data_IF_769163780792
#
_entry.id   IF_769163780792
#
_cell.length_a   1.000
_cell.length_b   1.000
_cell.length_c   1.000
_cell.angle_alpha   90.00
_cell.angle_beta   90.00
_cell.angle_gamma   90.00
#
_symmetry.space_group_name_H-M   'P 1'
#
loop_
_entity.id
_entity.type
_entity.pdbx_description
1 polymer ?
#
# COMPACT_ATOMS: atom_id res chain seq x y z
N UNK A 1 -23.18 -59.15 -14.14
CA UNK A 1 -22.48 -58.86 -14.90
C UNK A 1 -22.18 -57.99 -13.98
N UNK A 2 -20.53 -58.64 -14.30
CA UNK A 2 -19.55 -57.79 -13.61
C UNK A 2 -18.81 -56.62 -14.70
N UNK A 3 -18.56 -55.68 -14.08
CA UNK A 3 -17.96 -54.27 -14.55
C UNK A 3 -16.76 -54.23 -13.98
N UNK A 4 -15.60 -54.62 -14.34
CA UNK A 4 -14.07 -54.53 -14.91
C UNK A 4 -13.61 -53.39 -14.60
N UNK A 5 -13.34 -52.72 -13.53
CA UNK A 5 -12.88 -51.48 -12.94
C UNK A 5 -10.92 -51.54 -13.53
N UNK A 6 -10.90 -50.79 -14.87
CA UNK A 6 -9.70 -50.40 -15.52
C UNK A 6 -9.18 -49.52 -14.55
N UNK A 7 -7.97 -50.03 -13.95
CA UNK A 7 -7.03 -49.19 -13.12
C UNK A 7 -5.99 -48.83 -13.99
N UNK A 8 -6.12 -47.34 -14.74
CA UNK A 8 -4.91 -46.59 -15.70
C UNK A 8 -3.96 -46.03 -14.41
N UNK A 9 -2.82 -46.75 -14.69
CA UNK A 9 -1.37 -45.86 -13.90
C UNK A 9 -0.60 -45.50 -14.58
N UNK A 10 -0.76 -44.27 -14.41
CA UNK A 10 0.17 -43.88 -15.19
C UNK A 10 1.33 -42.82 -14.20
N UNK A 11 2.42 -43.08 -15.15
CA UNK A 11 3.91 -43.48 -13.97
C UNK A 11 3.46 -41.85 -12.81
N UNK A 12 4.59 -41.80 -11.87
CA UNK A 12 4.76 -41.09 -10.59
C UNK A 12 5.06 -39.73 -10.91
N UNK A 13 4.33 -38.77 -10.91
CA UNK A 13 5.10 -37.34 -11.20
C UNK A 13 6.36 -37.07 -9.78
N UNK A 14 7.62 -36.82 -10.32
CA UNK A 14 8.38 -36.52 -9.52
C UNK A 14 8.21 -35.31 -8.25
N UNK A 15 8.57 -35.97 -6.91
CA UNK A 15 8.00 -35.30 -5.68
C UNK A 15 8.74 -33.26 -5.81
N UNK A 16 7.66 -32.46 -5.73
CA UNK A 16 8.20 -31.28 -6.61
C UNK A 16 8.60 -30.68 -5.07
N UNK A 17 7.91 -31.21 -3.99
CA UNK A 17 7.90 -30.98 -2.83
C UNK A 17 8.10 -32.21 -1.92
N UNK A 18 9.40 -32.21 -0.88
CA UNK A 18 8.70 -33.40 -0.32
C UNK A 18 7.75 -33.27 1.11
N UNK A 19 7.31 -32.10 0.99
CA UNK A 19 5.85 -32.67 2.19
C UNK A 19 4.71 -32.71 1.27
N UNK A 20 4.51 -32.92 -0.02
CA UNK A 20 3.32 -33.38 -0.63
C UNK A 20 3.42 -34.61 -0.67
N UNK A 21 2.64 -36.12 0.37
CA UNK A 21 2.98 -37.05 -0.12
C UNK A 21 1.78 -37.47 -1.64
N UNK A 22 1.94 -39.11 -1.70
CA UNK A 22 1.57 -39.66 -3.09
C UNK A 22 -0.15 -39.45 -3.12
N UNK A 23 -0.49 -38.97 -4.36
CA UNK A 23 -1.52 -38.71 -4.80
C UNK A 23 -2.53 -39.62 -5.51
N UNK A 24 -3.37 -40.26 -5.06
CA UNK A 24 -3.85 -41.24 -5.87
C UNK A 24 -5.28 -40.80 -6.92
N UNK A 25 -5.26 -41.09 -8.12
CA UNK A 25 -6.62 -40.47 -9.03
C UNK A 25 -7.48 -41.76 -8.81
N UNK A 26 -8.90 -40.86 -8.48
CA UNK A 26 -10.15 -42.05 -8.50
C UNK A 26 -11.32 -41.45 -9.82
N UNK A 27 -11.79 -41.80 -10.37
CA UNK A 27 -12.56 -42.02 -11.24
C UNK A 27 -14.45 -42.01 -10.68
N UNK A 28 -15.04 -40.86 -9.91
CA UNK A 28 -16.61 -41.43 -9.83
C UNK A 28 -17.46 -40.86 -10.88
N UNK A 29 -18.71 -40.98 -10.82
CA UNK A 29 -19.94 -40.92 -11.47
C UNK A 29 -20.25 -39.02 -11.59
N UNK A 30 -19.64 -38.26 -11.12
CA UNK A 30 -19.52 -36.70 -11.09
C UNK A 30 -17.90 -36.23 -12.08
N UNK A 31 -17.26 -37.13 -11.69
CA UNK A 31 -15.34 -36.57 -12.58
C UNK A 31 -14.55 -37.06 -11.69
N UNK A 32 -13.52 -36.58 -11.94
CA UNK A 32 -12.16 -36.90 -11.41
C UNK A 32 -11.64 -36.71 -9.79
N UNK A 33 -11.37 -37.05 -8.25
CA UNK A 33 -11.09 -37.22 -7.44
C UNK A 33 -9.88 -37.47 -7.12
N UNK A 34 -8.85 -36.49 -6.97
CA UNK A 34 -7.74 -36.66 -6.22
C UNK A 34 -8.20 -36.95 -4.69
N UNK A 35 -7.73 -38.43 -4.52
CA UNK A 35 -7.39 -38.86 -3.08
C UNK A 35 -5.52 -38.73 -2.49
N UNK A 36 -5.88 -38.25 -1.36
CA UNK A 36 -4.22 -37.85 -0.92
C UNK A 36 -3.81 -38.21 0.52
N UNK A 37 -3.04 -38.77 0.71
CA UNK A 37 -2.53 -39.58 1.95
C UNK A 37 -1.84 -38.85 3.04
N UNK A 38 -1.94 -37.62 2.82
CA UNK A 38 -1.14 -36.90 3.83
C UNK A 38 -2.12 -35.46 4.20
N UNK A 39 -1.60 -34.83 5.49
CA UNK A 39 -2.61 -33.40 6.28
C UNK A 39 -2.44 -32.31 4.72
N UNK A 40 -3.04 -31.64 4.80
CA UNK A 40 -2.99 -30.33 3.94
C UNK A 40 -2.38 -29.73 4.71
N UNK A 41 -1.41 -28.81 4.08
CA UNK A 41 -0.87 -27.96 4.80
C UNK A 41 -1.65 -26.89 5.59
N UNK A 42 -0.73 -26.47 7.01
CA UNK A 42 -1.63 -26.08 8.19
C UNK A 42 -1.00 -24.48 7.33
N UNK A 43 -0.01 -24.03 6.82
CA UNK A 43 0.30 -22.78 6.37
C UNK A 43 -0.54 -22.59 5.51
N UNK A 44 -1.24 -20.86 5.36
CA UNK A 44 -1.96 -20.43 4.01
C UNK A 44 -1.11 -20.31 2.85
N UNK A 45 -0.02 -20.05 3.10
CA UNK A 45 0.45 -20.39 1.38
C UNK A 45 1.01 -21.65 0.86
N UNK A 46 1.15 -22.49 1.58
CA UNK A 46 1.23 -24.14 1.77
C UNK A 46 0.11 -24.58 1.09
N UNK A 47 -1.06 -24.26 1.65
CA UNK A 47 -2.99 -24.27 0.95
C UNK A 47 -3.09 -23.85 -0.42
N UNK A 48 -2.78 -22.72 -0.79
CA UNK A 48 -2.49 -22.00 -1.78
C UNK A 48 -1.67 -22.97 -2.63
N UNK A 49 -0.19 -23.25 -2.38
CA UNK A 49 0.15 -24.08 -3.60
C UNK A 49 -0.22 -25.22 -3.77
N UNK A 50 -0.55 -25.58 -3.01
CA UNK A 50 -1.52 -27.35 -3.09
C UNK A 50 -2.58 -27.30 -4.19
N UNK A 51 -3.35 -26.15 -3.81
CA UNK A 51 -4.58 -25.89 -5.08
C UNK A 51 -4.25 -25.43 -6.45
N UNK A 52 -3.07 -24.43 -6.18
CA UNK A 52 -2.39 -23.89 -7.56
C UNK A 52 -1.80 -25.50 -7.92
N UNK A 53 -1.66 -26.80 -7.68
CA UNK A 53 -0.65 -27.68 -8.42
C UNK A 53 -1.69 -28.35 -9.05
N UNK A 54 -3.03 -28.26 -8.23
CA UNK A 54 -4.18 -29.33 -8.24
C UNK A 54 -4.93 -28.51 -10.20
N UNK A 55 -5.06 -27.07 -9.82
CA UNK A 55 -5.61 -26.45 -10.84
C UNK A 55 -4.48 -26.53 -12.32
N UNK A 56 -3.33 -26.51 -12.05
CA UNK A 56 -2.32 -26.59 -12.67
C UNK A 56 -2.36 -27.84 -14.06
N UNK A 57 -3.28 -28.79 -13.87
CA UNK A 57 -3.26 -29.73 -14.56
C UNK A 57 -4.63 -29.44 -15.71
N UNK A 58 -5.32 -28.24 -15.23
CA UNK A 58 -5.91 -27.98 -15.86
C UNK A 58 -6.56 -26.28 -16.53
N UNK A 59 -4.95 -26.20 -16.54
CA UNK A 59 -4.70 -24.42 -16.98
C UNK A 59 -5.93 -23.20 -16.13
N UNK A 60 -6.07 -23.84 -15.10
CA UNK A 60 -7.00 -22.96 -14.35
C UNK A 60 -6.37 -21.99 -13.12
N UNK A 61 -4.88 -22.58 -12.84
CA UNK A 61 -3.91 -22.28 -11.36
C UNK A 61 -4.06 -20.44 -11.77
N UNK A 62 -4.41 -19.63 -12.84
CA UNK A 62 -4.06 -18.33 -12.60
C UNK A 62 -5.25 -17.96 -12.26
N UNK A 63 -6.78 -18.20 -12.38
CA UNK A 63 -7.69 -17.29 -12.15
C UNK A 63 -8.45 -17.54 -10.75
N UNK A 64 -7.23 -18.08 -9.96
CA UNK A 64 -7.66 -18.71 -8.33
C UNK A 64 -8.17 -17.62 -7.70
N UNK A 65 -9.64 -17.41 -7.04
CA UNK A 65 -9.85 -15.95 -6.51
C UNK A 65 -9.59 -15.99 -5.32
N UNK A 66 -10.30 -17.54 -4.26
CA UNK A 66 -10.19 -17.69 -3.19
C UNK A 66 -10.54 -19.04 -2.82
N UNK A 67 -9.88 -19.86 -1.48
CA UNK A 67 -9.97 -20.97 -0.87
C UNK A 67 -10.20 -20.79 0.24
N UNK A 68 -11.78 -21.76 0.08
CA UNK A 68 -12.52 -21.95 1.24
C UNK A 68 -12.17 -23.47 1.78
N UNK A 69 -11.70 -23.14 3.40
CA UNK A 69 -11.13 -24.46 4.01
C UNK A 69 -12.69 -25.07 4.87
N UNK A 70 -13.07 -26.35 4.62
CA UNK A 70 -13.91 -26.78 5.16
C UNK A 70 -13.57 -27.18 6.80
N UNK A 71 -14.66 -27.50 8.05
CA UNK A 71 -14.11 -28.02 9.09
C UNK A 71 -14.31 -29.59 8.55
N UNK A 72 -13.32 -30.13 9.28
CA UNK A 72 -13.42 -31.98 9.63
C UNK A 72 -14.88 -32.40 9.79
N UNK A 73 -15.09 -33.37 9.33
CA UNK A 73 -16.61 -34.13 9.29
C UNK A 73 -17.51 -33.03 8.63
N UNK A 74 -17.28 -32.62 7.80
CA UNK A 74 -18.29 -31.64 7.17
C UNK A 74 -19.12 -32.60 5.90
N UNK A 75 -20.23 -32.75 5.68
CA UNK A 75 -21.11 -33.46 4.89
C UNK A 75 -20.95 -32.64 3.70
N UNK A 76 -21.24 -33.50 2.57
CA UNK A 76 -21.55 -33.45 1.14
C UNK A 76 -22.49 -31.95 1.31
N UNK A 77 -23.59 -31.98 1.62
CA UNK A 77 -24.70 -31.17 1.58
C UNK A 77 -24.39 -29.67 1.92
N UNK A 78 -23.06 -29.48 2.85
CA UNK A 78 -22.31 -28.14 3.05
C UNK A 78 -21.31 -28.04 2.56
N UNK A 79 -20.64 -28.83 1.63
CA UNK A 79 -19.77 -28.27 0.69
C UNK A 79 -20.64 -28.04 -0.79
N UNK A 80 -21.92 -28.57 -0.94
CA UNK A 80 -22.76 -27.87 -1.93
C UNK A 80 -23.23 -26.68 -1.92
N UNK A 81 -23.57 -26.24 -1.02
CA UNK A 81 -23.98 -25.01 -0.30
C UNK A 81 -23.09 -24.05 -0.69
N UNK A 82 -20.93 -24.35 -0.08
CA UNK A 82 -20.45 -23.38 -0.78
C UNK A 82 -20.31 -23.79 -1.85
N UNK A 83 -20.49 -24.53 -2.67
CA UNK A 83 -20.59 -24.50 -4.15
C UNK A 83 -21.35 -23.54 -4.58
N UNK A 84 -22.69 -23.40 -4.34
CA UNK A 84 -23.89 -22.37 -5.26
C UNK A 84 -23.67 -21.63 -4.85
N UNK A 85 -22.96 -20.71 -3.25
CA UNK A 85 -22.65 -19.92 -3.17
C UNK A 85 -21.75 -19.42 -4.07
N UNK A 86 -20.25 -20.39 -4.28
CA UNK A 86 -19.73 -19.60 -5.03
C UNK A 86 -20.16 -19.38 -6.82
N UNK A 87 -20.80 -20.10 -7.11
CA UNK A 87 -21.93 -20.15 -8.41
C UNK A 87 -22.43 -18.82 -8.42
N UNK A 88 -23.13 -18.54 -7.29
CA UNK A 88 -24.69 -17.34 -7.20
C UNK A 88 -23.30 -16.11 -7.64
N UNK A 89 -22.00 -16.26 -7.19
CA UNK A 89 -21.13 -15.16 -7.34
C UNK A 89 -20.69 -15.03 -8.78
N UNK A 90 -20.93 -15.59 -9.60
CA UNK A 90 -20.60 -16.26 -10.93
C UNK A 90 -19.12 -16.42 -11.35
N UNK A 91 -18.60 -17.12 -10.17
CA UNK A 91 -17.22 -17.85 -10.17
C UNK A 91 -17.87 -19.34 -10.13
N UNK A 92 -16.25 -20.27 -10.96
CA UNK A 92 -16.17 -21.41 -11.07
C UNK A 92 -16.39 -22.35 -9.51
N UNK A 93 -16.66 -23.20 -9.40
CA UNK A 93 -15.80 -24.45 -8.34
C UNK A 93 -15.25 -25.19 -8.69
N UNK A 94 -14.13 -25.92 -8.16
CA UNK A 94 -13.23 -26.37 -7.89
C UNK A 94 -13.37 -27.19 -6.55
N UNK A 95 -13.85 -28.36 -6.24
CA UNK A 95 -14.12 -29.35 -4.83
C UNK A 95 -12.92 -30.18 -5.01
N UNK A 96 -12.26 -29.89 -4.10
CA UNK A 96 -11.03 -31.08 -3.44
C UNK A 96 -11.07 -32.16 -2.30
N UNK A 97 -10.86 -32.64 -1.95
CA UNK A 97 -11.35 -33.81 -0.96
C UNK A 97 -10.22 -34.22 -0.80
N UNK A 98 -10.08 -33.87 0.67
CA UNK A 98 -8.82 -34.54 1.57
C UNK A 98 -9.01 -36.08 2.45
N UNK A 99 -8.65 -36.47 2.56
CA UNK A 99 -8.60 -37.21 4.00
C UNK A 99 -9.03 -36.91 5.47
N UNK A 100 -8.60 -35.38 5.63
CA UNK A 100 -9.34 -34.66 6.94
C UNK A 100 -9.89 -33.92 6.67
N UNK A 101 -9.96 -33.28 5.67
CA UNK A 101 -10.57 -31.86 5.23
C UNK A 101 -10.90 -31.39 3.88
N UNK A 102 -12.25 -30.86 3.59
CA UNK A 102 -12.71 -30.56 2.13
C UNK A 102 -12.05 -29.15 1.84
N UNK A 103 -11.61 -28.94 0.72
CA UNK A 103 -11.37 -27.54 0.20
C UNK A 103 -12.09 -27.46 -0.87
N UNK A 104 -12.89 -25.93 -0.94
CA UNK A 104 -13.19 -25.43 -2.47
C UNK A 104 -12.35 -24.15 -2.71
N UNK A 105 -12.10 -24.20 -3.82
CA UNK A 105 -11.45 -23.12 -5.16
C UNK A 105 -12.90 -22.45 -5.49
N UNK A 106 -12.58 -20.92 -5.21
CA UNK A 106 -13.25 -20.84 -6.25
C UNK A 106 -12.60 -19.80 -7.46
N UNK A 107 -12.95 -20.16 -8.63
CA UNK A 107 -12.22 -20.14 -10.00
C UNK A 107 -12.26 -18.71 -10.68
N UNK A 108 -12.33 -17.70 -10.93
CA UNK A 108 -12.53 -16.16 -11.83
C UNK A 108 -11.90 -15.22 -11.39
N UNK A 109 -12.04 -14.13 -12.13
CA UNK A 109 -11.57 -13.16 -12.15
C UNK A 109 -12.67 -12.02 -10.91
N UNK A 110 -13.20 -12.06 -10.03
CA UNK A 110 -13.80 -11.33 -9.15
C UNK A 110 -13.11 -10.75 -7.58
N UNK A 111 -12.58 -10.18 -7.68
CA UNK A 111 -11.35 -9.19 -6.88
C UNK A 111 -13.14 -9.03 -5.63
N UNK A 112 -13.93 -8.29 -5.90
CA UNK A 112 -14.95 -7.58 -5.20
C UNK A 112 -16.53 -8.32 -4.48
N UNK A 113 -15.69 -9.43 -5.03
CA UNK A 113 -16.77 -10.83 -4.55
C UNK A 113 -16.89 -10.44 -2.67
N UNK A 114 -18.68 -10.43 -2.36
CA UNK A 114 -18.63 -10.40 -0.84
C UNK A 114 -18.33 -11.97 -0.57
N UNK A 115 -17.45 -12.18 0.68
CA UNK A 115 -17.09 -13.27 0.89
C UNK A 115 -18.01 -13.53 2.32
N UNK A 116 -18.45 -12.70 2.72
CA UNK A 116 -19.32 -12.81 3.96
C UNK A 116 -20.10 -13.89 4.41
N UNK A 117 -20.90 -14.12 3.08
CA UNK A 117 -22.06 -15.18 3.35
C UNK A 117 -21.30 -16.23 3.12
N UNK A 118 -19.66 -16.69 2.69
CA UNK A 118 -19.19 -18.16 2.34
C UNK A 118 -18.76 -17.72 4.00
N UNK A 119 -17.80 -17.05 4.34
CA UNK A 119 -17.31 -17.26 5.69
C UNK A 119 -18.52 -17.78 6.90
N UNK A 120 -20.05 -17.26 7.05
CA UNK A 120 -20.84 -17.38 7.59
C UNK A 120 -21.43 -19.07 7.10
N UNK A 121 -21.25 -19.46 6.10
CA UNK A 121 -21.91 -20.64 5.34
C UNK A 121 -21.36 -22.02 7.01
N UNK A 122 -22.50 -22.81 6.82
CA UNK A 122 -22.28 -23.96 8.11
C UNK A 122 -20.78 -24.85 7.77
N UNK A 123 -20.03 -25.31 8.72
CA UNK A 123 -19.04 -26.52 8.65
C UNK A 123 -17.91 -25.24 7.79
N UNK A 124 -17.59 -23.95 6.95
CA UNK A 124 -16.71 -23.31 6.72
C UNK A 124 -16.15 -22.84 8.05
N UNK A 125 -14.67 -23.27 8.11
CA UNK A 125 -13.56 -23.02 8.74
C UNK A 125 -12.92 -21.59 8.46
N UNK A 126 -12.73 -21.43 7.33
CA UNK A 126 -11.82 -20.32 7.16
C UNK A 126 -11.86 -19.84 5.70
N UNK A 127 -12.08 -18.40 5.08
CA UNK A 127 -12.44 -18.38 3.38
C UNK A 127 -10.65 -17.41 3.34
N UNK A 128 -9.75 -18.05 2.43
CA UNK A 128 -8.49 -17.78 1.98
C UNK A 128 -8.56 -17.17 0.73
N UNK A 129 -8.38 -16.49 0.85
CA UNK A 129 -8.23 -14.67 -0.49
C UNK A 129 -6.86 -15.28 -1.46
N UNK A 130 -7.02 -15.22 -2.15
CA UNK A 130 -5.86 -15.40 -2.91
C UNK A 130 -5.70 -14.04 -3.89
N UNK A 131 -6.16 -13.54 -4.62
CA UNK A 131 -6.51 -12.28 -5.65
C UNK A 131 -6.34 -11.28 -4.33
N UNK A 132 -5.15 -10.11 -4.64
CA UNK A 132 -5.38 -8.97 -3.23
C UNK A 132 -6.65 -8.58 -3.82
N UNK A 133 -7.55 -7.84 -3.12
CA UNK A 133 -8.82 -6.76 -3.10
C UNK A 133 -8.71 -5.72 -4.64
N UNK A 134 -7.01 -5.02 -4.49
CA UNK A 134 -6.84 -3.61 -5.14
C UNK A 134 -6.02 -4.90 -6.81
N UNK A 135 -6.47 -3.51 -7.90
CA UNK A 135 -5.95 -4.56 -9.19
C UNK A 135 -4.85 -3.07 -9.85
N UNK A 136 -5.40 -1.97 -9.90
CA UNK A 136 -4.97 -0.90 -10.87
C UNK A 136 -3.40 -1.08 -9.81
N UNK A 137 -3.28 -0.37 -8.76
CA UNK A 137 -2.58 -0.32 -7.58
C UNK A 137 -1.62 -1.62 -7.50
N UNK A 138 -1.87 -2.68 -7.86
CA UNK A 138 -1.15 -4.29 -7.83
C UNK A 138 0.04 -4.46 -9.22
N UNK A 139 1.32 -4.88 -8.64
CA UNK A 139 2.60 -5.91 -9.49
C UNK A 139 1.64 -6.44 -11.02
N UNK A 140 0.47 -7.59 -10.38
CA UNK A 140 -0.31 -8.09 -11.31
C UNK A 140 -0.46 -7.24 -12.23
N UNK A 141 -1.02 -6.07 -12.52
CA UNK A 141 -0.97 -4.92 -13.65
C UNK A 141 0.07 -4.46 -14.20
N UNK A 142 0.85 -3.79 -13.24
CA UNK A 142 2.27 -3.29 -13.82
C UNK A 142 3.28 -3.64 -12.78
N UNK A 143 4.39 -4.89 -13.32
CA UNK A 143 5.32 -5.15 -12.54
C UNK A 143 6.45 -4.53 -12.33
N UNK A 144 6.53 -3.49 -13.28
CA UNK A 144 7.73 -2.39 -13.16
C UNK A 144 7.61 -1.50 -12.63
N UNK A 145 8.38 -0.63 -11.71
CA UNK A 145 8.13 0.36 -10.41
C UNK A 145 7.71 1.45 -10.93
N UNK A 146 6.92 2.28 -10.84
CA UNK A 146 6.26 3.33 -11.20
C UNK A 146 7.05 4.28 -11.05
N UNK A 147 7.60 5.62 -12.10
CA UNK A 147 8.03 6.60 -11.80
C UNK A 147 7.11 8.09 -11.72
N UNK A 148 6.68 8.57 -11.30
CA UNK A 148 5.95 9.52 -10.80
C UNK A 148 6.25 11.05 -10.77
N UNK A 149 6.21 11.33 -12.14
CA UNK A 149 6.72 13.45 -12.11
C UNK A 149 5.81 13.72 -11.49
N UNK A 150 6.75 14.65 -10.99
CA UNK A 150 5.81 15.81 -9.67
C UNK A 150 5.75 17.12 -10.15
N UNK A 151 6.20 17.82 -11.23
CA UNK A 151 5.91 18.73 -11.69
C UNK A 151 6.32 18.93 -13.18
N UNK A 152 5.90 19.88 -13.57
CA UNK A 152 6.31 20.26 -15.09
C UNK A 152 7.66 20.31 -15.59
N UNK A 153 8.47 19.99 -14.99
CA UNK A 153 10.32 20.15 -15.10
C UNK A 153 10.49 18.64 -15.74
N UNK A 154 9.95 17.85 -15.05
CA UNK A 154 10.02 16.75 -15.25
C UNK A 154 10.65 16.09 -14.04
N UNK A 155 10.91 16.61 -13.04
CA UNK A 155 11.38 15.88 -11.61
C UNK A 155 10.14 15.11 -11.03
N UNK A 156 10.76 13.91 -11.02
CA UNK A 156 10.28 12.30 -10.67
C UNK A 156 10.29 11.71 -9.31
N UNK A 157 9.33 10.98 -8.64
CA UNK A 157 9.68 10.09 -7.57
C UNK A 157 9.97 9.00 -8.27
N UNK A 158 10.35 7.69 -7.36
CA UNK A 158 10.17 6.51 -7.93
C UNK A 158 11.56 5.88 -8.64
N UNK A 159 11.93 4.96 -8.63
CA UNK A 159 13.24 4.45 -9.62
C UNK A 159 14.04 4.38 -9.07
N UNK A 160 15.64 4.59 -9.48
CA UNK A 160 16.79 4.65 -8.78
C UNK A 160 17.04 6.05 -8.29
N UNK A 161 16.57 6.79 -8.33
CA UNK A 161 16.68 8.15 -7.71
C UNK A 161 16.05 8.11 -6.04
N UNK A 162 16.64 8.47 -4.63
CA UNK A 162 15.85 8.88 -3.72
C UNK A 162 15.57 10.58 -4.05
N UNK A 163 14.32 10.75 -3.78
CA UNK A 163 13.54 12.00 -3.88
C UNK A 163 13.44 12.13 -2.08
N UNK A 164 13.89 13.48 -1.51
CA UNK A 164 13.53 14.30 -0.84
C UNK A 164 12.64 15.64 -0.68
N UNK A 165 11.29 15.02 -0.25
CA UNK A 165 10.59 16.35 0.06
C UNK A 165 10.41 17.12 1.38
N UNK A 166 10.75 18.46 1.51
CA UNK A 166 10.97 18.92 2.92
C UNK A 166 10.42 20.26 2.77
N UNK A 167 9.93 20.67 4.31
CA UNK A 167 10.01 22.29 4.56
C UNK A 167 8.89 22.09 5.61
N UNK A 168 8.18 23.77 5.96
CA UNK A 168 7.35 23.04 7.83
C UNK A 168 6.40 23.12 7.59
N UNK A 169 6.22 22.65 8.46
CA UNK A 169 4.71 21.90 8.71
C UNK A 169 3.33 22.74 8.48
N UNK A 170 3.20 24.17 8.32
CA UNK A 170 2.81 25.21 8.48
C UNK A 170 3.12 26.37 7.37
N UNK A 171 2.54 26.96 6.19
CA UNK A 171 3.02 27.96 5.90
C UNK A 171 2.44 29.24 7.15
N UNK A 172 3.35 29.71 7.93
CA UNK A 172 3.32 30.48 8.84
C UNK A 172 3.21 32.30 8.45
N UNK A 173 4.45 32.85 7.68
CA UNK A 173 4.30 33.73 7.20
C UNK A 173 5.20 33.74 5.14
N UNK A 174 5.19 34.71 4.81
CA UNK A 174 6.27 35.01 3.98
C UNK A 174 7.91 34.66 4.22
N UNK A 175 7.87 35.25 5.17
CA UNK A 175 9.55 35.12 5.15
C UNK A 175 9.78 33.77 5.81
N UNK A 176 9.61 33.12 6.85
CA UNK A 176 9.55 31.91 7.55
C UNK A 176 9.40 31.03 5.78
N UNK A 177 8.71 30.99 5.00
CA UNK A 177 8.26 29.98 4.20
C UNK A 177 9.66 30.15 3.02
N UNK A 178 10.06 31.10 2.38
CA UNK A 178 10.66 31.59 1.63
C UNK A 178 12.09 31.02 1.95
N UNK A 179 12.61 31.60 3.24
CA UNK A 179 13.74 31.25 3.93
C UNK A 179 13.54 29.77 4.28
N UNK A 180 13.42 28.66 4.35
CA UNK A 180 12.81 27.54 4.64
C UNK A 180 13.06 26.78 2.86
N UNK A 181 12.26 27.55 1.91
CA UNK A 181 12.61 27.11 0.82
C UNK A 181 13.50 27.37 -0.10
N UNK A 182 14.40 28.36 0.21
CA UNK A 182 15.84 28.95 -0.21
C UNK A 182 16.54 27.30 0.70
N UNK A 183 16.77 27.54 1.99
CA UNK A 183 17.38 26.40 2.52
C UNK A 183 17.58 25.07 2.23
N UNK A 184 16.16 24.39 1.75
CA UNK A 184 16.35 23.02 1.54
C UNK A 184 16.37 22.77 0.31
N UNK A 185 16.22 24.34 -0.77
CA UNK A 185 16.50 23.73 -2.03
C UNK A 185 18.06 23.24 -2.47
N UNK A 186 18.39 24.41 -1.52
CA UNK A 186 20.39 24.88 -1.85
C UNK A 186 20.84 23.27 -1.20
N UNK A 187 20.15 22.36 -0.22
CA UNK A 187 20.52 21.40 0.50
C UNK A 187 20.37 19.87 -0.55
N UNK A 188 19.75 20.62 -1.39
CA UNK A 188 19.18 19.14 -2.37
C UNK A 188 18.16 18.64 -2.78
N UNK A 189 16.91 19.24 -1.63
CA UNK A 189 15.48 19.04 -2.09
C UNK A 189 14.51 18.85 -3.38
N UNK A 190 13.84 17.96 -3.17
CA UNK A 190 13.43 17.98 -4.86
C UNK A 190 11.64 18.89 -5.13
N UNK A 191 11.34 18.95 -4.25
CA UNK A 191 10.16 19.45 -3.43
C UNK A 191 9.95 20.41 -1.91
N UNK A 192 8.96 21.13 -2.12
CA UNK A 192 8.88 22.06 -1.07
C UNK A 192 7.18 21.56 -0.36
N UNK A 193 7.62 21.18 0.81
CA UNK A 193 5.94 20.71 1.67
C UNK A 193 5.97 21.88 2.17
N UNK A 194 4.77 22.07 2.39
CA UNK A 194 3.80 23.74 3.42
C UNK A 194 2.42 23.43 3.43
N UNK A 195 2.10 23.28 4.50
CA UNK A 195 0.40 23.58 5.18
C UNK A 195 -0.28 24.70 4.70
N UNK A 196 -0.98 24.97 3.79
CA UNK A 196 -1.62 26.27 3.76
C UNK A 196 -3.11 26.06 4.20
N UNK A 197 -3.50 24.82 4.64
CA UNK A 197 -4.90 24.60 5.82
C UNK A 197 -4.44 23.77 6.41
N UNK A 198 -4.82 23.62 7.40
CA UNK A 198 -3.88 22.65 9.12
C UNK A 198 -5.02 21.97 9.38
N UNK A 199 -5.52 20.61 9.62
CA UNK A 199 -6.39 19.52 10.03
C UNK A 199 -6.16 19.73 11.65
N UNK A 200 -6.93 20.51 12.14
CA UNK A 200 -6.40 20.67 13.82
C UNK A 200 -7.75 20.16 14.48
N UNK A 201 -7.67 19.36 15.43
CA UNK A 201 -8.40 18.62 16.66
C UNK A 201 -8.77 20.03 18.15
N UNK A 202 -8.09 20.98 17.68
CA UNK A 202 -8.42 21.99 18.86
C UNK A 202 -8.65 23.23 17.86
N UNK A 203 -10.10 23.63 17.89
CA UNK A 203 -10.20 24.53 16.68
C UNK A 203 -9.98 26.11 16.58
N UNK A 204 -9.55 26.17 18.21
CA UNK A 204 -8.68 27.55 18.69
C UNK A 204 -6.98 27.86 17.93
N UNK A 205 -6.44 26.56 17.79
CA UNK A 205 -5.39 26.82 17.10
C UNK A 205 -4.86 27.15 15.84
N UNK A 206 -4.24 27.61 15.15
CA UNK A 206 -3.38 28.29 13.76
C UNK A 206 -4.28 27.22 12.56
N UNK A 207 -5.03 27.70 12.04
CA UNK A 207 -5.66 26.83 10.76
C UNK A 207 -5.26 26.92 9.83
N UNK A 208 -3.93 27.76 9.44
CA UNK A 208 -2.94 27.81 8.10
C UNK A 208 -3.81 29.49 7.67
N UNK A 209 -3.15 29.80 6.40
CA UNK A 209 -3.46 30.75 6.11
C UNK A 209 -4.22 30.73 4.80
N UNK A 210 -4.33 29.34 4.34
CA UNK A 210 -6.00 29.04 3.30
C UNK A 210 -5.29 29.50 1.77
N UNK A 211 -6.05 30.27 1.18
CA UNK A 211 -5.35 30.64 -0.36
C UNK A 211 -4.07 31.70 -0.31
N UNK A 212 -4.14 32.50 0.93
CA UNK A 212 -2.81 33.64 0.95
C UNK A 212 -1.38 32.12 1.47
N UNK A 213 -1.67 30.93 1.97
CA UNK A 213 -0.96 30.28 1.65
C UNK A 213 0.00 29.80 0.79
N UNK A 214 -1.40 29.38 0.01
CA UNK A 214 -1.12 28.87 -1.55
C UNK A 214 -0.23 29.77 -2.49
N UNK A 215 -0.56 30.96 -2.60
CA UNK A 215 0.04 31.76 -3.22
C UNK A 215 1.76 32.00 -3.23
N UNK A 216 1.95 32.42 -1.22
CA UNK A 216 3.33 32.50 -1.08
C UNK A 216 4.33 30.49 -1.09
N UNK A 217 3.62 29.82 -1.51
CA UNK A 217 3.91 28.42 -1.57
C UNK A 217 4.36 28.43 -3.10
N UNK A 218 3.43 29.16 -4.25
CA UNK A 218 3.39 29.26 -5.59
C UNK A 218 5.15 30.58 -5.51
N UNK A 219 4.61 31.38 -5.16
CA UNK A 219 5.99 32.68 -4.57
C UNK A 219 7.16 31.43 -4.45
N UNK A 220 7.63 31.10 -3.43
CA UNK A 220 8.65 30.24 -3.34
C UNK A 220 9.08 29.15 -4.52
N UNK A 221 8.18 28.28 -5.16
CA UNK A 221 8.45 27.36 -6.69
C UNK A 221 8.82 28.31 -7.47
N UNK A 222 8.81 29.54 -7.52
CA UNK A 222 8.87 30.54 -8.71
C UNK A 222 10.77 30.62 -8.37
N UNK A 223 11.04 31.23 -7.31
CA UNK A 223 11.97 31.50 -6.57
C UNK A 223 13.32 30.35 -7.01
N UNK A 224 13.36 29.06 -6.32
CA UNK A 224 13.38 27.95 -6.15
C UNK A 224 13.61 26.63 -7.07
N UNK A 225 12.25 26.81 -7.51
CA UNK A 225 11.96 25.50 -8.61
C UNK A 225 11.84 24.34 -7.63
N UNK A 226 11.18 24.42 -6.57
CA UNK A 226 10.73 23.15 -5.99
C UNK A 226 9.23 23.02 -6.37
N UNK A 227 9.46 21.62 -6.80
CA UNK A 227 7.84 21.46 -6.40
C UNK A 227 6.65 21.73 -5.28
N UNK A 228 5.92 21.84 -5.42
CA UNK A 228 4.76 22.23 -3.95
C UNK A 228 4.16 21.60 -3.71
N UNK A 229 4.44 20.85 -2.88
CA UNK A 229 3.57 19.77 -2.20
C UNK A 229 2.44 20.53 -0.60
N UNK A 230 1.37 20.38 -0.98
CA UNK A 230 0.09 21.16 0.00
C UNK A 230 -0.52 20.11 0.23
N UNK A 231 -1.27 19.63 1.72
CA UNK A 231 -2.72 19.52 1.96
C UNK A 231 -3.88 19.67 1.15
N UNK A 232 -4.63 18.97 0.64
CA UNK A 232 -6.18 19.06 0.61
C UNK A 232 -7.13 18.63 1.70
N UNK A 233 -7.76 19.03 1.72
CA UNK A 233 -8.57 18.38 3.44
C UNK A 233 -10.27 18.35 2.86
N UNK A 234 -10.65 18.73 1.90
CA UNK A 234 -12.01 18.60 1.55
C UNK A 234 -12.51 18.75 -0.15
N UNK A 235 -13.11 18.16 -0.64
CA UNK A 235 -13.74 18.52 -2.04
C UNK A 235 -13.30 19.83 -2.73
N UNK A 236 -14.34 20.83 -1.93
CA UNK A 236 -14.34 22.25 -2.18
C UNK A 236 -13.39 22.80 -2.65
N UNK A 237 -12.05 21.96 -1.92
CA UNK A 237 -11.22 22.84 -1.68
C UNK A 237 -9.86 22.31 -2.87
N UNK A 238 -10.28 20.76 -3.75
CA UNK A 238 -9.17 20.51 -4.71
C UNK A 238 -9.18 21.47 -6.09
N UNK A 239 -9.74 21.87 -6.31
CA UNK A 239 -9.96 22.42 -7.38
C UNK A 239 -8.88 24.05 -7.37
N UNK A 240 -9.22 25.01 -6.09
CA UNK A 240 -7.98 25.84 -5.87
C UNK A 240 -6.77 25.25 -4.97
N UNK A 241 -6.75 23.90 -4.32
CA UNK A 241 -5.25 23.66 -4.42
C UNK A 241 -4.66 23.35 -5.83
N UNK A 242 -5.36 22.61 -6.40
CA UNK A 242 -4.45 22.13 -8.02
C UNK A 242 -4.50 23.13 -8.74
N UNK A 243 -4.60 24.55 -8.24
CA UNK A 243 -4.22 25.72 -9.16
C UNK A 243 -2.78 26.01 -9.15
N UNK A 244 -2.47 25.99 -7.85
CA UNK A 244 -1.34 26.32 -6.67
C UNK A 244 0.03 24.91 -6.45
N UNK A 245 -0.56 23.77 -5.99
CA UNK A 245 -0.15 22.78 -5.89
C UNK A 245 0.74 21.93 -7.13
N UNK A 246 1.65 21.27 -7.31
CA UNK A 246 2.11 20.38 -8.26
C UNK A 246 1.96 19.55 -7.79
N UNK A 247 1.55 18.48 -6.23
CA UNK A 247 1.54 17.50 -5.65
C UNK A 247 0.36 17.38 -4.57
N UNK A 248 -0.97 17.27 -4.82
CA UNK A 248 -1.72 17.22 -3.57
C UNK A 248 -1.88 16.14 -2.60
N UNK A 249 -1.38 16.82 -1.15
CA UNK A 249 -0.99 16.16 -0.19
C UNK A 249 -2.72 15.49 0.09
N UNK A 250 -2.66 13.94 0.48
CA UNK A 250 -4.19 13.66 1.37
C UNK A 250 -3.63 13.16 2.90
N UNK A 251 -3.57 13.84 3.28
CA UNK A 251 -3.41 14.08 5.07
C UNK A 251 -4.08 12.63 5.70
N UNK A 252 -3.56 11.72 6.45
CA UNK A 252 -3.60 10.40 7.06
C UNK A 252 -5.34 10.35 8.00
N UNK A 253 -5.85 11.60 8.12
CA UNK A 253 -7.50 11.77 8.79
C UNK A 253 -8.08 11.69 7.39
N UNK A 254 -7.64 11.86 5.99
CA UNK A 254 -8.46 11.75 4.91
C UNK A 254 -8.37 10.70 4.27
N UNK A 255 -7.47 9.53 4.53
CA UNK A 255 -7.22 8.12 3.54
C UNK A 255 -8.56 7.75 3.68
N UNK A 256 -9.30 7.58 4.37
CA UNK A 256 -10.60 7.04 4.33
C UNK A 256 -11.57 7.74 3.90
N UNK A 257 -11.19 8.82 3.25
CA UNK A 257 -12.35 10.09 2.47
C UNK A 257 -12.70 9.68 1.09
N UNK A 258 -13.09 8.50 0.78
CA UNK A 258 -13.40 8.13 -0.45
C UNK A 258 -13.75 9.40 -1.66
N UNK A 259 -14.81 10.31 -1.06
CA UNK A 259 -15.08 11.05 -1.99
C UNK A 259 -14.21 12.19 -2.23
N UNK A 260 -13.21 12.32 -1.51
CA UNK A 260 -12.06 13.10 -1.51
C UNK A 260 -10.93 12.68 -2.48
N UNK A 261 -10.83 11.44 -2.27
CA UNK A 261 -10.06 10.40 -3.42
C UNK A 261 -10.58 10.36 -4.34
N UNK A 262 -11.82 10.05 -5.07
CA UNK A 262 -12.48 10.50 -5.64
C UNK A 262 -12.15 12.00 -6.66
N UNK A 263 -12.32 13.11 -6.02
CA UNK A 263 -12.20 13.64 -6.31
C UNK A 263 -10.63 14.31 -6.99
N UNK A 264 -9.91 14.06 -5.92
CA UNK A 264 -8.35 14.35 -6.53
C UNK A 264 -7.70 13.61 -7.23
N UNK A 265 -8.41 12.49 -7.58
CA UNK A 265 -8.24 10.99 -8.67
C UNK A 265 -8.60 12.18 -10.46
N UNK A 266 -9.64 12.88 -10.31
CA UNK A 266 -9.78 13.47 -11.18
C UNK A 266 -8.84 14.45 -11.92
N UNK A 267 -8.12 14.80 -10.92
CA UNK A 267 -7.14 16.12 -11.25
C UNK A 267 -6.39 15.64 -12.40
N UNK A 268 -5.05 16.30 -12.68
CA UNK A 268 -4.10 16.09 -13.37
C UNK A 268 -2.71 15.87 -12.04
N UNK A 269 -2.40 16.65 -11.16
CA UNK A 269 -1.30 16.88 -10.24
C UNK A 269 -1.67 15.32 -9.88
N UNK A 270 -0.11 14.96 -9.39
CA UNK A 270 0.11 14.01 -8.62
C UNK A 270 -0.47 13.82 -7.17
N UNK A 271 -0.46 13.09 -6.78
CA UNK A 271 -1.16 12.50 -5.54
C UNK A 271 -0.62 11.89 -3.98
N UNK A 272 -0.12 12.75 -3.50
CA UNK A 272 0.43 12.03 -2.29
C UNK A 272 -0.26 11.78 -0.80
N UNK A 273 -0.68 10.39 -0.94
CA UNK A 273 -1.18 10.13 -0.26
C UNK A 273 -0.86 9.22 1.55
N UNK A 274 -1.16 9.82 2.52
CA UNK A 274 -0.39 9.00 3.14
C UNK A 274 -1.06 8.21 4.26
N UNK A 275 -0.75 6.98 5.19
CA UNK A 275 -1.12 6.41 5.83
C UNK A 275 -1.86 6.82 6.61
N UNK A 276 -3.02 5.78 6.71
CA UNK A 276 -3.73 6.19 8.10
C UNK A 276 -3.55 5.68 9.57
N UNK A 277 -3.49 5.98 10.29
CA UNK A 277 -2.84 5.89 11.60
C UNK A 277 -2.94 4.09 12.39
N UNK A 278 -4.10 3.63 12.07
CA UNK A 278 -4.14 2.32 12.24
C UNK A 278 -4.78 1.64 10.47
N UNK A 279 -4.38 2.47 9.67
CA UNK A 279 -5.06 1.36 8.42
C UNK A 279 -3.54 -0.10 8.54
N UNK A 280 -4.19 -0.95 7.66
CA UNK A 280 -3.51 -2.14 7.15
C UNK A 280 -2.77 -1.81 5.62
N UNK A 281 -2.04 -2.59 5.47
CA UNK A 281 -1.48 -2.63 4.26
C UNK A 281 -2.40 -2.33 3.16
N UNK A 282 -3.79 -3.48 3.18
CA UNK A 282 -4.72 -3.60 1.96
C UNK A 282 -5.88 -2.44 1.80
N UNK A 283 -6.19 -1.88 2.98
CA UNK A 283 -6.80 -0.56 3.39
C UNK A 283 -6.20 0.49 2.46
N UNK A 284 -4.60 0.72 2.93
CA UNK A 284 -3.60 1.62 2.30
C UNK A 284 -3.98 2.09 1.16
N UNK A 285 -3.50 0.70 0.17
CA UNK A 285 -3.22 0.00 -1.18
C UNK A 285 -5.13 0.22 -1.87
N UNK A 286 -5.92 -0.22 -1.27
CA UNK A 286 -7.34 0.21 -1.75
C UNK A 286 -7.90 1.54 -1.66
N UNK A 287 -7.27 2.43 -0.93
CA UNK A 287 -7.46 4.30 -0.93
C UNK A 287 -6.64 4.46 -2.13
N UNK A 288 -5.21 3.88 -2.48
CA UNK A 288 -4.64 4.43 -3.64
C UNK A 288 -5.37 4.17 -4.87
N UNK A 289 -5.88 2.76 -5.30
CA UNK A 289 -6.86 2.20 -6.03
C UNK A 289 -7.92 3.21 -6.15
N UNK A 290 -8.59 4.25 -5.26
CA UNK A 290 -9.99 4.41 -5.60
C UNK A 290 -9.22 5.73 -6.03
N UNK A 291 -8.20 6.61 -6.22
CA UNK A 291 -7.37 7.59 -6.92
C UNK A 291 -7.24 7.13 -8.66
N UNK A 292 -6.54 6.08 -8.63
CA UNK A 292 -6.35 5.23 -9.80
C UNK A 292 -7.79 5.09 -10.66
N UNK A 293 -8.60 4.55 -10.02
CA UNK A 293 -9.59 4.41 -10.34
C UNK A 293 -10.51 5.00 -11.37
N UNK A 294 -10.50 6.58 -10.40
CA UNK A 294 -10.53 7.94 -10.80
C UNK A 294 -10.04 8.37 -11.79
N UNK A 295 -9.19 8.06 -12.34
CA UNK A 295 -8.91 8.30 -13.63
C UNK A 295 -7.07 9.00 -13.32
N UNK A 296 -6.27 9.12 -12.18
CA UNK A 296 -5.40 9.62 -12.24
C UNK A 296 -3.85 8.32 -11.62
N UNK A 297 -3.53 7.84 -12.37
CA UNK A 297 -2.15 6.87 -12.24
C UNK A 297 -1.37 7.13 -11.30
N UNK A 298 -0.80 8.94 -11.08
CA UNK A 298 -0.11 9.50 -10.40
C UNK A 298 0.18 9.55 -8.48
N UNK A 299 -0.33 8.24 -7.95
CA UNK A 299 -0.32 7.95 -6.56
C UNK A 299 1.09 8.18 -6.49
N UNK A 300 1.22 7.89 -5.20
CA UNK A 300 2.95 8.26 -4.50
C UNK A 300 2.35 7.91 -2.90
N UNK A 301 2.12 6.66 -2.61
CA UNK A 301 2.25 6.28 -1.04
C UNK A 301 3.17 7.04 0.06
N UNK A 302 3.00 6.97 1.08
CA UNK A 302 3.69 7.80 2.48
C UNK A 302 3.60 7.29 3.50
N UNK A 303 4.46 6.25 4.15
CA UNK A 303 4.26 5.93 5.36
C UNK A 303 4.68 7.10 6.47
N UNK A 304 4.12 7.39 7.38
CA UNK A 304 4.12 7.90 8.43
C UNK A 304 4.02 7.74 10.09
N UNK A 305 3.74 6.47 9.97
CA UNK A 305 3.33 5.78 11.26
C UNK A 305 1.76 5.50 11.90
N UNK A 306 1.86 4.77 12.55
CA UNK A 306 0.56 4.21 13.08
C UNK A 306 0.54 4.21 14.51
N UNK A 307 -0.16 4.01 15.43
CA UNK A 307 -0.65 4.22 16.64
C UNK A 307 -0.51 2.87 17.21
N UNK A 308 0.42 3.06 17.97
CA UNK A 308 0.32 1.47 18.81
C UNK A 308 0.23 1.64 20.50
N UNK A 309 0.83 1.02 21.25
CA UNK A 309 0.99 1.28 22.92
C UNK A 309 2.07 1.93 23.05
N UNK A 310 3.27 2.00 22.02
CA UNK A 310 4.12 3.25 22.44
C UNK A 310 3.79 4.35 22.47
N UNK A 311 4.08 4.50 23.70
CA UNK A 311 4.28 6.67 24.52
C UNK A 311 5.25 7.81 23.92
N UNK A 312 6.34 6.82 24.17
CA UNK A 312 7.83 7.60 23.98
C UNK A 312 7.78 8.77 22.19
N UNK A 313 7.29 7.66 21.43
CA UNK A 313 7.15 8.20 20.26
C UNK A 313 5.89 8.68 19.88
N UNK A 314 5.79 9.73 18.73
CA UNK A 314 4.12 10.42 18.53
C UNK A 314 3.18 8.60 18.24
N UNK A 315 3.71 8.56 16.86
CA UNK A 315 3.46 7.19 16.22
C UNK A 315 4.54 6.13 16.30
N UNK A 316 4.58 4.96 15.99
CA UNK A 316 5.18 3.26 15.49
C UNK A 316 5.27 3.54 14.01
N UNK A 317 6.46 3.86 13.62
CA UNK A 317 6.95 4.43 12.44
C UNK A 317 7.35 2.72 11.60
N UNK A 318 6.77 1.79 10.98
CA UNK A 318 5.88 0.91 10.30
C UNK A 318 7.25 0.55 9.29
N UNK A 319 8.45 0.90 9.05
CA UNK A 319 9.48 0.29 8.09
C UNK A 319 9.35 -1.05 7.36
N UNK A 320 8.77 -1.92 8.24
CA UNK A 320 8.40 -3.20 7.21
C UNK A 320 7.57 -3.04 6.27
N UNK A 321 6.41 -1.72 6.12
CA UNK A 321 5.92 -1.91 5.36
C UNK A 321 5.88 -1.41 3.90
N UNK A 322 7.66 -1.05 4.19
CA UNK A 322 8.27 -0.21 2.71
C UNK A 322 8.48 -1.36 2.03
N UNK A 323 8.79 -2.71 2.30
CA UNK A 323 9.72 -3.99 1.42
C UNK A 323 8.07 -4.65 0.72
N UNK A 324 7.82 -4.84 2.13
CA UNK A 324 5.89 -5.09 1.51
C UNK A 324 4.74 -4.78 0.59
N UNK A 325 5.09 -3.13 0.29
CA UNK A 325 4.15 -2.52 -0.83
C UNK A 325 5.25 -2.63 -1.82
N UNK A 326 6.30 -2.63 -1.61
CA UNK A 326 7.66 -3.16 -3.26
C UNK A 326 7.13 -4.48 -3.72
N UNK A 327 6.74 -5.47 -2.65
CA UNK A 327 6.62 -6.63 -3.02
C UNK A 327 5.41 -6.41 -4.06
N UNK A 328 4.55 -6.04 -3.75
CA UNK A 328 2.64 -6.13 -3.43
C UNK A 328 1.70 -4.93 -4.69
N UNK A 329 3.24 -3.70 -4.92
CA UNK A 329 2.54 -2.38 -5.52
C UNK A 329 3.65 -2.42 -6.33
N UNK A 330 3.63 -1.63 -7.73
CA UNK A 330 4.26 -0.55 -8.33
C UNK A 330 4.50 0.66 -7.81
N UNK A 331 3.49 1.24 -6.77
CA UNK A 331 3.61 2.60 -6.93
C UNK A 331 4.99 2.76 -5.73
N UNK A 332 5.60 4.28 -5.90
CA UNK A 332 6.68 4.55 -5.55
C UNK A 332 6.14 4.77 -4.07
N UNK A 333 6.99 4.65 -3.04
CA UNK A 333 6.57 5.10 -1.42
C UNK A 333 7.93 5.63 -0.72
N UNK A 334 7.30 6.79 -0.09
CA UNK A 334 8.05 7.60 0.80
C UNK A 334 7.60 7.66 2.26
N UNK A 335 8.11 7.75 2.94
CA UNK A 335 8.60 7.89 4.40
C UNK A 335 8.41 9.01 5.10
N UNK A 336 7.34 9.57 5.75
CA UNK A 336 7.81 10.36 6.83
C UNK A 336 8.32 10.40 8.24
N UNK A 337 9.43 10.29 8.44
CA UNK A 337 10.10 10.17 9.59
C UNK A 337 9.37 11.39 11.03
N UNK A 338 9.04 12.41 10.36
CA UNK A 338 8.78 13.79 11.34
C UNK A 338 7.46 13.23 11.68
N UNK A 339 6.45 13.32 11.29
CA UNK A 339 5.13 12.68 11.94
C UNK A 339 5.28 11.41 12.44
N UNK A 340 6.33 10.33 11.60
CA UNK A 340 5.93 9.02 12.78
C UNK A 340 6.58 8.44 13.90
N UNK A 341 8.25 9.19 14.26
CA UNK A 341 8.84 9.58 15.57
C UNK A 341 7.70 10.99 16.43
N UNK A 342 7.37 11.91 15.92
CA UNK A 342 6.80 13.22 16.59
C UNK A 342 8.30 13.91 17.48
N UNK A 343 9.69 13.83 17.00
CA UNK A 343 10.71 14.35 17.32
C UNK A 343 12.42 14.47 16.85
N UNK A 344 12.53 15.68 16.74
CA UNK A 344 13.99 15.84 15.90
C UNK A 344 14.77 15.04 15.93
N UNK A 345 15.11 15.02 17.07
CA UNK A 345 16.44 13.70 17.39
C UNK A 345 16.45 12.68 16.50
N UNK A 346 15.19 12.10 16.17
CA UNK A 346 14.55 10.47 15.76
C UNK A 346 14.61 10.57 14.60
N UNK A 347 14.15 11.53 13.48
CA UNK A 347 14.38 11.82 11.99
C UNK A 347 15.84 11.78 11.01
N UNK A 348 16.56 12.13 11.87
CA UNK A 348 18.18 11.61 10.91
C UNK A 348 18.39 9.96 11.26
N UNK A 349 18.14 9.17 12.05
CA UNK A 349 18.32 8.27 11.94
C UNK A 349 17.26 6.88 11.16
N UNK A 350 16.32 7.31 11.43
CA UNK A 350 15.04 7.08 11.28
C UNK A 350 14.69 7.44 9.51
N UNK A 351 15.19 8.33 9.08
CA UNK A 351 15.35 8.62 7.67
C UNK A 351 16.56 7.82 6.90
N UNK A 352 17.93 7.61 7.48
CA UNK A 352 19.00 6.28 7.30
C UNK A 352 18.09 4.80 7.06
N UNK A 353 17.26 4.78 7.78
CA UNK A 353 16.48 3.40 7.63
C UNK A 353 15.57 3.12 6.91
N UNK A 354 14.83 4.12 6.42
CA UNK A 354 13.78 4.74 5.91
C UNK A 354 14.51 3.88 4.33
N UNK A 355 16.03 4.85 3.56
CA UNK A 355 16.11 4.71 2.25
C UNK A 355 17.08 3.23 2.87
N UNK A 356 17.78 2.81 4.00
CA UNK A 356 18.05 1.47 4.16
C UNK A 356 17.12 0.69 2.94
N UNK A 357 15.93 0.54 3.80
CA UNK A 357 14.71 -0.64 3.94
C UNK A 357 13.89 0.20 2.48
N UNK A 358 14.29 0.06 1.21
CA UNK A 358 14.42 0.84 -0.06
C UNK A 358 12.56 1.97 -0.73
N UNK A 359 12.76 2.91 0.60
CA UNK A 359 11.85 3.78 0.66
C UNK A 359 12.34 4.68 -0.66
N UNK A 360 11.58 5.15 -2.29
CA UNK A 360 11.86 5.81 -2.62
C UNK A 360 12.04 7.71 -2.51
N UNK A 361 11.30 8.42 -1.33
CA UNK A 361 11.92 8.73 -0.56
C UNK A 361 11.61 9.53 0.62
N UNK A 362 11.82 10.45 1.24
CA UNK A 362 11.39 10.93 2.60
C UNK A 362 10.62 12.59 2.73
N UNK A 363 9.78 12.45 3.50
CA UNK A 363 8.86 13.69 3.74
C UNK A 363 9.54 14.26 4.96
N UNK A 364 10.00 15.17 4.80
CA UNK A 364 10.84 15.73 6.22
C UNK A 364 10.30 17.16 6.69
N UNK A 365 10.02 17.42 7.90
CA UNK A 365 9.85 18.98 8.39
C UNK A 365 10.95 19.52 8.82
N UNK A 366 11.07 20.76 8.32
CA UNK A 366 12.05 21.78 8.31
C UNK A 366 11.51 23.37 8.48
N UNK A 367 12.42 23.73 9.26
CA UNK A 367 11.41 25.22 10.32
C UNK A 367 13.13 26.18 10.60
N UNK A 368 12.75 27.30 10.08
CA UNK A 368 14.37 28.06 10.28
C UNK A 368 14.53 28.19 11.85
N UNK A 369 13.19 28.26 12.76
CA UNK A 369 12.65 28.38 14.28
C UNK A 369 11.71 27.51 14.88
N UNK A 370 12.29 26.46 15.10
CA UNK A 370 11.06 25.18 15.64
C UNK A 370 10.82 25.10 16.87
N UNK A 371 11.44 25.72 17.70
CA UNK A 371 11.39 26.43 18.98
C UNK A 371 10.20 27.52 19.15
N UNK A 372 9.77 28.09 17.99
CA UNK A 372 9.23 29.30 17.86
C UNK A 372 7.49 29.16 17.13
N UNK A 373 8.35 27.43 16.17
CA UNK A 373 7.17 27.58 15.06
C UNK A 373 5.00 27.02 15.59
N UNK A 374 4.88 27.84 14.95
CA UNK A 374 3.23 27.48 15.01
C UNK A 374 2.73 26.30 15.25
N UNK A 375 3.68 25.44 14.62
CA UNK A 375 2.89 24.03 14.59
C UNK A 375 3.91 23.04 14.36
N UNK A 376 3.75 22.17 15.34
CA UNK A 376 4.87 20.91 15.24
C UNK A 376 6.45 21.12 15.16
N UNK A 377 7.05 22.11 15.52
CA UNK A 377 7.89 22.47 15.94
C UNK A 377 9.19 21.51 16.69
N UNK A 378 9.20 20.38 17.55
CA UNK A 378 9.63 19.67 18.12
C UNK A 378 9.60 18.60 17.38
N UNK A 379 9.17 18.00 15.81
CA UNK A 379 9.48 17.19 15.07
C UNK A 379 9.87 17.63 13.87
N UNK A 380 10.54 19.27 13.92
CA UNK A 380 10.72 19.79 12.81
C UNK A 380 12.78 19.77 13.25
N UNK A 381 13.56 19.85 11.87
CA UNK A 381 15.01 20.30 11.59
C UNK A 381 14.97 21.63 11.41
N UNK A 382 15.91 22.20 11.82
CA UNK A 382 17.06 23.39 11.78
C UNK A 382 17.18 23.09 10.08
N UNK A 383 17.41 24.29 9.35
CA UNK A 383 18.40 24.44 8.35
C UNK A 383 19.17 23.72 8.18
N UNK A 384 20.36 24.00 9.01
CA UNK A 384 21.56 23.09 9.26
C UNK A 384 21.65 21.68 9.68
N UNK A 385 20.40 21.55 10.38
CA UNK A 385 20.17 20.16 10.66
C UNK A 385 19.98 19.38 9.79
N UNK A 386 18.97 19.70 8.95
CA UNK A 386 18.59 18.93 7.21
C UNK A 386 19.42 19.18 6.37
N UNK A 387 20.43 19.96 6.18
CA UNK A 387 21.82 19.86 5.69
C UNK A 387 22.72 18.95 5.73
N UNK A 388 23.16 18.39 7.20
CA UNK A 388 23.70 17.70 7.17
C UNK A 388 23.26 16.29 6.98
N UNK A 389 21.67 16.37 6.98
CA UNK A 389 20.98 14.96 7.00
C UNK A 389 21.64 14.67 5.55
N UNK A 390 20.76 15.75 4.59
CA UNK A 390 20.95 15.57 3.06
C UNK A 390 22.15 14.83 3.00
N UNK A 391 23.67 15.41 3.28
CA UNK A 391 24.80 14.87 3.61
C UNK A 391 25.15 13.29 3.76
N UNK A 392 24.45 12.91 4.62
CA UNK A 392 24.23 11.77 5.23
C UNK A 392 23.59 10.50 4.48
N UNK A 393 22.32 11.08 4.24
CA UNK A 393 21.87 10.10 3.26
C UNK A 393 22.52 9.62 2.00
N UNK A 394 23.12 10.59 1.47
CA UNK A 394 24.18 10.47 0.00
C UNK A 394 24.68 9.03 0.55
N UNK A 395 25.40 9.05 1.24
CA UNK A 395 25.98 8.02 1.61
C UNK A 395 25.85 6.52 2.10
N UNK A 396 24.47 6.81 2.93
CA UNK A 396 23.07 5.60 2.24
C UNK A 396 22.94 4.68 1.49
N UNK A 397 22.11 5.83 0.46
CA UNK A 397 21.76 5.78 -0.84
C UNK A 397 22.65 4.95 -1.88
N UNK A 398 23.65 5.43 -1.64
CA UNK A 398 25.23 4.76 -2.06
C UNK A 398 25.59 2.96 -1.74
N UNK A 399 25.34 3.22 -0.57
CA UNK A 399 25.46 1.64 0.15
C UNK A 399 24.58 0.57 0.03
N UNK A 400 23.07 1.33 -0.72
CA UNK A 400 22.22 0.34 -1.10
C UNK A 400 21.94 0.54 -2.77
N UNK A 401 23.08 1.06 -3.18
CA UNK A 401 22.96 0.93 -4.78
C UNK A 401 21.53 1.73 -5.58
N UNK A 402 21.51 3.42 -4.72
CA UNK A 402 20.83 4.01 -5.08
C UNK A 402 21.32 5.39 -4.92
N UNK A 403 21.02 6.52 -5.59
CA UNK A 403 21.65 8.09 -5.95
C UNK A 403 20.45 8.71 -4.97
N UNK A 404 20.95 10.19 -5.01
CA UNK A 404 19.97 11.04 -3.92
C UNK A 404 19.91 12.16 -4.79
#
# INVERSE_FOLDING_TARGET
MSSTLATIERPAISPIHPELGTAKLRWFSSGWVFEYSRMLPVSTQGLVDFVRLHLSASNQAEDLTMVVVMRPGCKPEHVQHVVDLIREMGLRDHVIVGTDRTVVAAIGDKRSADRSAIELAPMVERCVPILAPFKLASKEVKIEPSVIPIDEKGTTLGGTKVGVIAGPCSVEDREQLLETAHAVSEAGAIGLRGGAFKPRTNPYSFQGLGERGLEILAEAREQTGLAVVTEVMSVNQVELVAKYADVLQIGTRNMHNFILLDAVGRTDRAVLLKRGMSATLEEFLLAAEYVINAGNPRVILCERGIRTHEQYVRNTLALGIVPAIKQESHLPILVDPSHGTGRACMVPPMSKAAIACGADGLLIEVHPDPEHAMTDGVQSLTPAGFRQLMRELQAVAVAVGRDL
#
